data_IF_082019428426
#
_entry.id   IF_082019428426
#
_cell.length_a   1.000
_cell.length_b   1.000
_cell.length_c   1.000
_cell.angle_alpha   90.00
_cell.angle_beta   90.00
_cell.angle_gamma   90.00
#
_symmetry.space_group_name_H-M   'P 1'
#
loop_
_entity.id
_entity.type
_entity.pdbx_description
1 polymer ?
#
# COMPACT_ATOMS: atom_id res chain seq x y z
N UNK A 1 -27.07 20.02 -13.27
CA UNK A 1 -26.09 20.74 -13.60
C UNK A 1 -25.67 21.29 -12.75
N UNK A 2 -25.48 22.50 -12.30
CA UNK A 2 -25.02 23.14 -11.34
C UNK A 2 -24.55 22.68 -9.93
N UNK A 3 -25.57 22.22 -9.47
CA UNK A 3 -25.51 21.21 -7.76
C UNK A 3 -24.68 20.06 -8.65
N UNK A 4 -24.68 19.51 -9.35
CA UNK A 4 -23.63 18.24 -9.89
C UNK A 4 -22.07 18.84 -10.30
N UNK A 5 -22.57 19.93 -11.23
CA UNK A 5 -21.01 20.62 -11.44
C UNK A 5 -19.82 20.84 -9.70
N UNK A 6 -20.72 20.95 -8.86
CA UNK A 6 -20.12 21.91 -7.57
C UNK A 6 -19.97 20.20 -6.73
N UNK A 7 -20.45 19.10 -7.31
CA UNK A 7 -20.44 17.84 -6.40
C UNK A 7 -19.15 17.23 -6.83
N UNK A 8 -18.40 16.93 -5.30
CA UNK A 8 -17.53 15.59 -5.68
C UNK A 8 -17.58 14.19 -5.74
N UNK A 9 -18.93 13.77 -5.40
CA UNK A 9 -19.47 11.97 -6.07
C UNK A 9 -21.17 12.84 -6.67
N UNK A 10 -21.33 12.01 -7.65
CA UNK A 10 -22.96 11.84 -7.85
C UNK A 10 -23.29 10.63 -7.71
N UNK A 11 -24.44 10.35 -7.76
CA UNK A 11 -25.03 9.49 -7.39
C UNK A 11 -26.01 9.11 -8.77
N UNK A 12 -25.15 7.99 -9.63
CA UNK A 12 -25.79 7.82 -11.16
C UNK A 12 -27.33 6.97 -10.82
N UNK A 13 -27.89 6.53 -9.76
CA UNK A 13 -29.04 5.47 -9.59
C UNK A 13 -30.11 6.32 -9.03
N UNK A 14 -29.94 7.59 -8.40
CA UNK A 14 -30.57 8.61 -7.48
C UNK A 14 -30.55 8.25 -5.86
N UNK A 15 -30.35 6.92 -5.55
CA UNK A 15 -30.34 6.03 -4.55
C UNK A 15 -29.32 6.16 -3.47
N UNK A 16 -30.36 7.08 -2.62
CA UNK A 16 -29.48 7.46 -0.65
C UNK A 16 -28.87 6.24 -0.31
N UNK A 17 -29.43 5.18 -0.34
CA UNK A 17 -29.12 3.61 -0.26
C UNK A 17 -27.11 3.40 -0.64
N UNK A 18 -26.90 4.04 -1.76
CA UNK A 18 -25.55 4.01 -2.46
C UNK A 18 -24.48 4.87 -1.47
N UNK A 19 -24.84 5.70 -0.70
CA UNK A 19 -24.21 6.29 -0.09
C UNK A 19 -23.55 5.72 1.06
N UNK A 20 -24.31 4.56 1.73
CA UNK A 20 -23.95 3.83 2.65
C UNK A 20 -22.64 2.83 2.38
N UNK A 21 -23.13 2.06 0.82
CA UNK A 21 -22.05 1.87 0.21
C UNK A 21 -21.03 2.11 0.33
N UNK A 22 -20.60 3.43 -0.51
CA UNK A 22 -19.71 4.46 -0.68
C UNK A 22 -19.07 4.49 0.54
N UNK A 23 -19.82 4.82 1.67
CA UNK A 23 -18.68 5.01 3.05
C UNK A 23 -17.90 3.52 3.31
N UNK A 24 -19.10 2.34 2.98
CA UNK A 24 -17.88 1.42 3.40
C UNK A 24 -17.20 0.91 2.60
N UNK A 25 -17.12 1.15 1.54
CA UNK A 25 -15.67 1.11 0.66
C UNK A 25 -14.95 1.82 0.99
N UNK A 26 -15.22 3.01 0.95
CA UNK A 26 -14.18 4.06 1.76
C UNK A 26 -13.24 4.01 2.67
N UNK A 27 -14.33 2.79 3.70
CA UNK A 27 -13.78 2.33 4.88
C UNK A 27 -12.46 1.29 4.89
N UNK A 28 -13.04 0.45 3.61
CA UNK A 28 -12.19 -0.80 3.36
C UNK A 28 -10.95 0.13 2.30
N UNK A 29 -10.70 0.94 1.87
CA UNK A 29 -9.93 1.52 0.80
C UNK A 29 -8.85 1.96 2.39
N UNK A 30 -9.36 2.36 3.60
CA UNK A 30 -8.42 2.96 4.19
C UNK A 30 -7.47 1.65 5.16
N UNK A 31 -8.69 0.90 5.30
CA UNK A 31 -7.22 -0.41 6.16
C UNK A 31 -6.67 -1.20 5.27
N UNK A 32 -7.06 -1.24 3.95
CA UNK A 32 -6.06 -1.74 2.90
C UNK A 32 -4.97 -0.96 3.04
N UNK A 33 -5.22 0.53 2.72
CA UNK A 33 -3.92 1.45 2.82
C UNK A 33 -3.01 0.83 4.27
N UNK A 34 -3.70 0.69 5.22
CA UNK A 34 -2.94 0.99 6.18
C UNK A 34 -2.24 -0.60 6.16
N UNK A 35 -2.76 -1.97 5.59
CA UNK A 35 -2.17 -3.11 5.91
C UNK A 35 -1.11 -3.30 4.69
N UNK A 36 -1.16 -2.22 3.71
CA UNK A 36 -0.35 -1.61 2.73
C UNK A 36 1.22 -1.67 3.66
N UNK A 37 1.11 -0.06 4.32
CA UNK A 37 2.09 0.64 4.74
C UNK A 37 2.88 -0.45 5.96
N UNK A 38 2.04 -1.60 6.74
CA UNK A 38 2.85 -1.98 8.09
C UNK A 38 3.50 -3.41 6.85
N UNK A 39 2.97 -3.88 5.78
CA UNK A 39 3.66 -4.77 5.05
C UNK A 39 4.82 -3.97 4.44
N UNK A 40 4.83 -3.18 4.23
CA UNK A 40 5.70 -2.29 3.40
C UNK A 40 7.42 -1.56 4.34
N UNK A 41 6.45 -1.13 5.36
CA UNK A 41 7.70 -1.18 6.95
C UNK A 41 7.63 -2.27 7.17
N UNK A 42 7.54 -3.49 7.13
CA UNK A 42 8.12 -4.35 7.76
C UNK A 42 9.09 -5.46 6.78
N UNK A 43 8.92 -5.00 5.40
CA UNK A 43 10.41 -5.30 4.55
C UNK A 43 11.18 -4.70 4.61
N UNK A 44 11.07 -3.30 4.33
CA UNK A 44 11.92 -2.33 4.40
C UNK A 44 12.76 -2.17 5.91
N UNK A 45 12.15 -2.91 6.90
CA UNK A 45 12.71 -3.12 8.10
C UNK A 45 13.92 -4.20 8.55
N UNK A 46 13.34 -5.35 7.61
CA UNK A 46 13.97 -6.51 7.60
C UNK A 46 14.84 -6.23 6.86
N UNK A 47 14.97 -6.11 5.57
CA UNK A 47 16.20 -5.12 4.86
C UNK A 47 17.36 -4.47 5.72
N UNK A 48 16.93 -3.78 6.55
CA UNK A 48 18.01 -2.72 6.86
C UNK A 48 18.51 -3.45 8.35
N UNK A 49 17.97 -3.72 8.96
CA UNK A 49 17.98 -5.11 10.21
C UNK A 49 19.36 -6.41 9.88
N UNK A 50 18.72 -6.69 8.46
CA UNK A 50 19.93 -7.62 7.80
C UNK A 50 21.40 -6.76 7.73
N UNK A 51 21.38 -5.70 6.70
CA UNK A 51 22.90 -5.49 6.58
C UNK A 51 23.47 -4.85 8.06
N UNK A 52 22.84 -4.50 8.52
CA UNK A 52 23.12 -3.88 10.02
C UNK A 52 24.22 -4.85 10.81
N UNK A 53 23.31 -5.75 10.93
CA UNK A 53 23.64 -7.18 11.47
C UNK A 53 24.62 -7.45 10.93
N UNK A 54 25.31 -7.94 9.63
CA UNK A 54 25.74 -7.86 8.98
C UNK A 54 27.22 -7.69 9.19
N UNK A 55 26.70 -6.11 9.04
CA UNK A 55 27.92 -4.79 9.00
C UNK A 55 28.51 -4.74 10.56
N UNK A 56 27.54 -5.30 11.62
CA UNK A 56 27.93 -5.39 12.88
C UNK A 56 28.93 -6.41 13.41
N UNK A 57 28.67 -7.73 12.48
CA UNK A 57 29.28 -8.74 13.16
C UNK A 57 30.37 -8.82 11.67
N UNK A 58 31.28 -8.23 11.56
CA UNK A 58 31.59 -7.81 10.45
C UNK A 58 31.87 -9.18 9.49
N UNK A 59 30.57 -9.68 8.92
CA UNK A 59 30.15 -10.92 8.19
C UNK A 59 30.04 -9.87 6.69
N UNK A 60 30.62 -11.15 5.73
CA UNK A 60 30.77 -10.45 4.34
C UNK A 60 28.77 -10.47 4.03
N UNK A 61 29.20 -9.04 3.01
CA UNK A 61 27.84 -8.33 2.75
C UNK A 61 27.05 -9.08 2.22
N UNK A 62 25.52 -9.22 2.81
CA UNK A 62 24.57 -10.49 2.18
C UNK A 62 24.06 -9.81 1.04
N UNK A 63 24.12 -8.51 0.55
CA UNK A 63 23.59 -8.10 -0.62
C UNK A 63 24.35 -7.13 -1.23
N UNK A 64 24.47 -6.90 -2.45
CA UNK A 64 25.36 -5.61 -3.21
C UNK A 64 23.93 -4.90 -3.54
N UNK A 65 24.59 -3.61 -3.90
CA UNK A 65 23.47 -2.49 -3.27
C UNK A 65 22.57 -2.60 -5.10
N UNK A 66 22.78 -3.31 -6.15
CA UNK A 66 22.09 -3.70 -6.94
C UNK A 66 20.63 -4.25 -6.29
N UNK A 67 21.03 -6.24 -5.67
CA UNK A 67 20.23 -6.76 -5.79
C UNK A 67 19.38 -5.62 -4.52
N UNK A 68 19.48 -4.86 -3.57
CA UNK A 68 18.46 -3.70 -2.90
C UNK A 68 17.87 -3.28 -3.31
N UNK A 69 17.79 -2.83 -4.23
CA UNK A 69 17.56 -2.12 -5.70
C UNK A 69 16.18 -2.68 -6.43
N UNK A 70 16.62 -4.14 -6.33
CA UNK A 70 16.02 -5.20 -7.50
C UNK A 70 14.65 -5.68 -6.02
N UNK A 71 15.25 -5.77 -5.07
CA UNK A 71 14.26 -6.55 -4.07
C UNK A 71 13.15 -5.49 -3.61
N UNK A 72 13.77 -4.15 -3.59
CA UNK A 72 12.94 -2.81 -3.43
C UNK A 72 11.68 -2.63 -4.38
N UNK A 73 12.15 -2.78 -5.70
CA UNK A 73 11.29 -2.59 -6.42
C UNK A 73 10.29 -3.57 -7.46
N UNK A 74 10.54 -4.84 -6.86
CA UNK A 74 9.95 -6.25 -6.67
C UNK A 74 8.50 -6.55 -4.99
N UNK A 75 8.85 -5.73 -3.44
CA UNK A 75 8.52 -5.52 -2.80
C UNK A 75 7.77 -4.83 -2.24
N UNK A 76 7.62 -3.85 -3.29
CA UNK A 76 7.54 -2.31 -2.98
C UNK A 76 6.26 -2.22 -4.35
N UNK A 77 6.72 -2.49 -5.51
CA UNK A 77 5.50 -1.98 -6.71
C UNK A 77 4.34 -3.42 -6.60
N UNK A 78 4.82 -4.77 -5.97
CA UNK A 78 3.67 -5.65 -6.57
C UNK A 78 2.60 -5.92 -5.51
N UNK A 79 3.22 -5.59 -4.22
CA UNK A 79 2.33 -5.94 -3.09
C UNK A 79 1.58 -4.44 -2.44
N UNK A 80 1.91 -2.86 -3.52
CA UNK A 80 1.34 -2.19 -3.44
C UNK A 80 -0.05 -2.11 -4.28
N UNK A 81 0.47 -2.73 -5.67
CA UNK A 81 -0.79 -3.05 -6.56
C UNK A 81 -1.68 -4.24 -6.27
N UNK A 82 -1.29 -5.27 -5.12
CA UNK A 82 -2.23 -6.33 -4.90
C UNK A 82 -3.07 -5.79 -3.87
N UNK A 83 -2.80 -5.24 -2.84
CA UNK A 83 -3.65 -4.51 -1.52
C UNK A 83 -4.35 -3.62 -2.29
N UNK A 84 -4.32 -2.89 -2.91
CA UNK A 84 -4.84 -1.53 -3.67
C UNK A 84 -6.53 -2.44 -4.48
N UNK A 85 -5.81 -4.03 -5.14
CA UNK A 85 -6.97 -4.57 -5.62
C UNK A 85 -7.31 -5.81 -4.63
N UNK A 86 -7.31 -5.69 -3.56
CA UNK A 86 -8.06 -6.62 -2.29
C UNK A 86 -8.98 -5.98 -2.51
N UNK A 87 -10.25 -7.31 -3.01
CA UNK A 87 -11.48 -7.43 -3.11
C UNK A 87 -11.88 -7.87 -1.64
N UNK A 88 -13.12 -7.20 -1.46
CA UNK A 88 -13.81 -7.48 0.30
C UNK A 88 -14.12 -8.95 0.31
#
# INVERSE_FOLDING_TARGET
EVSKDAASMILTDDNFATIIKAVLNGRNVFRNIKNAIQFLLSGNMAAIMVVLYCSVAALPTPFEPVHLLFINLLTDSLPALAIGMEPV
#
